data_IF_353688306454
#
_entry.id   IF_353688306454
#
_cell.length_a   1.000
_cell.length_b   1.000
_cell.length_c   1.000
_cell.angle_alpha   90.00
_cell.angle_beta   90.00
_cell.angle_gamma   90.00
#
_symmetry.space_group_name_H-M   'P 1'
#
loop_
_entity.id
_entity.type
_entity.pdbx_description
1 polymer ?
#
# COMPACT_ATOMS: atom_id res chain seq x y z
N UNK A 1 -8.12 -16.14 7.67
CA UNK A 1 -7.02 -17.05 7.44
C UNK A 1 -6.89 -18.39 8.40
N UNK A 2 -7.16 -17.99 9.81
CA UNK A 2 -7.25 -19.11 10.63
C UNK A 2 -8.64 -20.06 10.22
N UNK A 3 -9.44 -19.46 9.79
CA UNK A 3 -11.10 -20.29 9.64
C UNK A 3 -10.94 -20.68 7.92
N UNK A 4 -9.99 -20.18 7.23
CA UNK A 4 -9.24 -21.31 6.29
C UNK A 4 -8.17 -22.68 6.54
N UNK A 5 -7.69 -22.42 7.67
CA UNK A 5 -6.99 -23.40 8.22
C UNK A 5 -5.50 -23.01 7.89
N UNK A 6 -5.38 -21.99 7.68
CA UNK A 6 -3.89 -21.37 7.63
C UNK A 6 -3.91 -20.72 9.09
N UNK A 7 -2.51 -21.00 9.58
CA UNK A 7 -2.50 -20.76 10.78
C UNK A 7 -1.29 -19.27 11.05
N UNK A 8 -0.32 -19.90 9.93
CA UNK A 8 0.84 -18.85 9.16
C UNK A 8 0.91 -18.37 7.94
N UNK A 9 1.09 -17.08 7.69
CA UNK A 9 0.97 -16.89 6.18
C UNK A 9 2.11 -15.28 6.28
N UNK A 10 1.82 -15.23 4.93
CA UNK A 10 2.34 -13.89 4.10
C UNK A 10 1.42 -12.92 3.74
N UNK A 11 1.59 -11.59 3.53
CA UNK A 11 0.87 -10.53 2.93
C UNK A 11 1.15 -10.19 1.90
N UNK A 12 0.42 -9.31 1.27
CA UNK A 12 0.58 -8.44 0.04
C UNK A 12 -0.16 -7.16 -0.18
N UNK A 13 0.14 -6.08 -0.30
CA UNK A 13 -0.71 -5.08 -0.11
C UNK A 13 -0.57 -3.64 -0.90
N UNK A 14 -1.50 -2.73 -1.80
CA UNK A 14 -1.18 -1.81 -2.44
C UNK A 14 -2.25 -0.67 -1.34
N UNK A 15 -2.30 0.26 -1.17
CA UNK A 15 -3.22 1.12 -0.89
C UNK A 15 -4.22 0.62 0.24
N UNK A 16 -5.46 1.20 0.41
CA UNK A 16 -5.73 0.60 1.84
C UNK A 16 -5.50 -0.89 2.55
N UNK A 17 -5.00 -1.98 1.11
CA UNK A 17 -3.80 -3.20 1.09
C UNK A 17 -3.05 -3.10 2.36
N UNK A 18 -2.62 -2.10 1.72
CA UNK A 18 -1.26 -1.64 2.86
C UNK A 18 -1.43 -1.51 4.03
N UNK A 19 -2.64 -0.49 4.23
CA UNK A 19 -2.47 -0.26 5.49
C UNK A 19 -3.14 -1.71 6.49
N UNK A 20 -4.20 -2.30 5.63
CA UNK A 20 -4.63 -3.47 6.14
C UNK A 20 -3.48 -4.69 6.77
N UNK A 21 -2.77 -4.59 5.74
CA UNK A 21 -1.55 -6.08 5.85
C UNK A 21 -0.71 -4.89 7.36
N UNK A 22 -0.89 -3.99 7.38
CA UNK A 22 0.40 -3.25 8.57
C UNK A 22 -0.56 -3.48 9.64
N UNK A 23 -1.59 -3.18 9.75
CA UNK A 23 -2.44 -3.62 10.67
C UNK A 23 -2.66 -5.13 11.47
N UNK A 24 -2.48 -5.89 10.74
CA UNK A 24 -2.42 -7.20 10.87
C UNK A 24 -1.00 -7.54 10.89
N UNK A 25 0.10 -7.21 10.83
CA UNK A 25 1.67 -6.87 11.16
C UNK A 25 1.70 -6.62 12.83
N UNK A 26 0.65 -5.84 13.21
CA UNK A 26 0.65 -5.13 14.80
C UNK A 26 0.33 -5.88 15.57
N UNK A 27 -1.02 -6.30 14.95
CA UNK A 27 -1.95 -6.91 15.87
C UNK A 27 -1.53 -8.48 16.00
N UNK A 28 -1.47 -9.60 14.87
CA UNK A 28 -1.33 -10.45 14.92
C UNK A 28 0.09 -11.47 13.98
N UNK A 29 0.76 -10.89 15.09
CA UNK A 29 2.04 -11.19 14.42
C UNK A 29 3.00 -12.66 14.78
N UNK A 30 1.88 -13.27 15.59
CA UNK A 30 2.17 -14.45 15.64
C UNK A 30 1.58 -15.52 14.28
N UNK A 31 0.68 -14.95 13.59
CA UNK A 31 0.14 -15.54 12.59
C UNK A 31 0.82 -14.37 10.91
N UNK A 32 0.93 -13.32 11.02
CA UNK A 32 1.89 -12.66 9.59
C UNK A 32 3.14 -12.78 9.93
N UNK A 33 3.75 -13.65 8.91
CA UNK A 33 5.77 -13.44 9.16
C UNK A 33 6.21 -12.95 8.25
N UNK A 34 5.61 -12.21 7.37
CA UNK A 34 6.18 -11.31 6.59
C UNK A 34 5.33 -10.65 5.30
N UNK A 35 5.25 -9.31 4.99
CA UNK A 35 4.47 -8.31 4.66
C UNK A 35 5.21 -7.90 3.78
N UNK A 36 4.76 -7.79 1.88
CA UNK A 36 4.73 -7.03 0.88
C UNK A 36 3.96 -5.84 1.19
N UNK A 37 4.65 -4.68 0.63
CA UNK A 37 3.76 -2.97 0.43
C UNK A 37 3.86 -2.41 -0.05
N UNK A 38 3.49 -1.61 -1.18
CA UNK A 38 3.88 -0.66 -2.21
C UNK A 38 3.12 0.63 -2.10
N UNK A 39 2.23 0.66 -1.10
CA UNK A 39 1.86 1.94 -0.36
C UNK A 39 2.85 2.70 0.86
N UNK A 40 3.62 3.20 0.61
CA UNK A 40 4.50 3.68 1.70
C UNK A 40 3.94 4.97 2.54
N UNK A 41 3.30 4.61 3.66
CA UNK A 41 3.06 5.48 5.33
C UNK A 41 4.63 5.88 6.00
N UNK A 42 5.76 6.04 5.34
CA UNK A 42 6.49 6.56 5.97
C UNK A 42 6.29 7.99 7.01
N UNK A 43 6.45 7.87 8.56
CA UNK A 43 5.88 9.12 8.98
C UNK A 43 6.99 10.28 9.00
N UNK A 44 8.04 10.05 8.63
CA UNK A 44 9.16 10.98 7.99
C UNK A 44 10.83 10.46 8.22
N UNK A 45 12.24 10.96 8.53
CA UNK A 45 13.45 10.66 8.72
C UNK A 45 13.37 9.85 9.83
N UNK A 46 14.43 9.03 9.84
CA UNK A 46 14.68 8.55 10.92
C UNK A 46 15.50 9.30 11.94
N UNK A 47 15.10 9.49 12.89
CA UNK A 47 15.75 10.14 14.44
C UNK A 47 16.70 9.44 15.09
N UNK A 48 17.68 9.81 15.83
CA UNK A 48 18.74 9.25 16.66
C UNK A 48 18.03 8.84 17.69
N UNK A 49 16.58 9.57 18.11
CA UNK A 49 16.14 8.96 19.22
C UNK A 49 16.18 7.43 18.74
N UNK A 50 15.25 6.79 18.14
CA UNK A 50 14.34 6.20 17.57
C UNK A 50 15.33 4.71 16.80
N UNK A 51 15.94 5.61 16.07
CA UNK A 51 17.23 4.45 15.52
C UNK A 51 18.48 5.27 15.19
N UNK A 52 19.51 5.36 15.88
CA UNK A 52 20.79 6.54 15.54
C UNK A 52 21.48 5.95 14.56
N UNK A 53 21.78 4.59 14.65
CA UNK A 53 22.60 4.34 13.52
C UNK A 53 21.71 4.17 12.02
N UNK A 54 20.43 4.33 11.75
CA UNK A 54 19.83 4.88 10.29
C UNK A 54 19.69 6.23 10.24
N UNK A 55 19.53 7.07 11.28
CA UNK A 55 19.61 8.47 11.59
C UNK A 55 20.85 8.89 11.05
N UNK A 56 22.25 8.53 11.49
CA UNK A 56 23.49 8.60 10.69
C UNK A 56 23.49 8.86 9.57
N UNK A 57 23.44 7.46 8.71
CA UNK A 57 22.85 7.13 7.73
C UNK A 57 22.21 7.88 6.80
N UNK A 58 21.21 8.49 7.27
CA UNK A 58 20.73 9.08 6.18
C UNK A 58 20.57 10.58 6.60
N UNK A 59 21.82 11.37 7.16
CA UNK A 59 22.11 12.69 7.74
C UNK A 59 23.86 12.75 6.83
N UNK A 60 24.23 11.31 5.95
CA UNK A 60 25.20 11.87 5.29
C UNK A 60 25.27 11.21 3.73
N UNK A 61 24.14 10.97 3.78
CA UNK A 61 23.74 10.02 2.13
C UNK A 61 22.68 11.08 1.57
N UNK A 62 23.10 11.62 0.33
CA UNK A 62 22.17 12.28 -0.36
C UNK A 62 21.62 11.71 -0.70
N UNK A 63 20.06 12.41 -1.17
CA UNK A 63 19.00 11.54 -2.26
C UNK A 63 19.16 11.65 -3.58
N UNK A 64 18.77 10.31 -3.97
CA UNK A 64 19.14 10.13 -5.20
C UNK A 64 17.93 10.83 -5.93
N UNK A 65 18.29 10.95 -7.52
CA UNK A 65 16.81 11.57 -8.39
C UNK A 65 15.54 11.15 -8.46
N UNK A 66 15.70 9.62 -7.94
CA UNK A 66 14.04 8.90 -7.43
C UNK A 66 14.15 9.53 -6.53
N UNK A 67 14.39 9.35 -5.15
CA UNK A 67 13.72 10.18 -4.09
C UNK A 67 13.48 11.44 -4.35
N UNK A 68 14.26 12.60 -4.74
CA UNK A 68 13.79 13.64 -5.10
C UNK A 68 12.80 13.63 -6.18
N UNK A 69 12.48 13.45 -7.02
CA UNK A 69 11.33 13.16 -7.92
C UNK A 69 10.09 12.45 -7.26
N UNK A 70 10.47 11.52 -5.86
CA UNK A 70 9.38 10.95 -5.05
C UNK A 70 9.03 12.30 -4.18
N UNK A 71 9.56 12.90 -3.86
CA UNK A 71 9.48 14.52 -3.08
C UNK A 71 7.86 15.30 -3.90
N UNK A 72 8.23 15.47 -5.00
CA UNK A 72 7.73 16.31 -6.30
C UNK A 72 6.48 15.66 -5.83
N UNK A 73 6.37 14.69 -6.45
CA UNK A 73 5.19 13.85 -6.74
C UNK A 73 4.38 13.55 -5.36
N UNK A 74 5.11 13.12 -4.68
CA UNK A 74 4.20 13.69 -2.90
C UNK A 74 3.75 14.50 -2.71
N UNK A 75 4.84 15.84 -3.32
CA UNK A 75 4.26 17.18 -3.16
C UNK A 75 2.86 17.40 -3.83
N UNK A 76 2.92 17.23 -5.07
CA UNK A 76 1.59 17.10 -5.58
C UNK A 76 0.82 16.58 -5.33
N UNK A 77 0.87 15.47 -4.84
CA UNK A 77 -0.51 14.66 -4.11
C UNK A 77 -1.15 15.59 -3.51
N UNK A 78 -0.30 15.57 -2.32
CA UNK A 78 -0.55 16.55 -1.36
C UNK A 78 -1.67 17.93 -1.27
N UNK A 79 -0.98 18.52 -2.57
CA UNK A 79 -1.77 19.76 -3.26
C UNK A 79 -2.93 19.80 -3.81
N UNK A 80 -2.79 18.73 -4.75
CA UNK A 80 -3.61 19.24 -6.23
C UNK A 80 -4.48 17.11 -5.61
N UNK A 81 -4.14 16.25 -5.70
CA UNK A 81 -4.83 15.26 -5.43
C UNK A 81 -5.71 14.58 -4.38
N UNK A 82 -5.30 15.49 -3.29
CA UNK A 82 -5.67 14.89 -1.84
C UNK A 82 -7.25 15.15 -1.40
N UNK A 83 -7.92 15.67 -2.33
CA UNK A 83 -9.30 16.23 -1.79
C UNK A 83 -10.52 15.34 -1.93
N UNK A 84 -10.29 14.29 -2.97
CA UNK A 84 -10.98 13.37 -2.70
C UNK A 84 -11.12 12.75 -0.78
N UNK A 85 -9.75 12.48 -0.21
CA UNK A 85 -9.46 11.87 0.55
C UNK A 85 -9.93 12.66 1.54
N UNK A 86 -10.01 14.02 2.15
CA UNK A 86 -10.96 15.06 2.92
C UNK A 86 -11.85 15.05 3.15
N UNK A 87 -12.43 15.02 1.68
CA UNK A 87 -14.37 14.93 1.68
C UNK A 87 -14.59 13.56 2.57
N UNK A 88 -14.03 12.62 1.83
CA UNK A 88 -14.58 10.99 2.34
C UNK A 88 -14.02 11.48 4.11
N UNK A 89 -12.94 11.68 4.39
CA UNK A 89 -12.60 11.52 5.85
C UNK A 89 -13.52 12.39 6.58
N UNK A 90 -14.64 13.03 5.73
CA UNK A 90 -14.87 14.22 7.24
C UNK A 90 -16.82 14.11 6.90
N UNK A 91 -16.95 14.20 5.38
CA UNK A 91 -18.30 14.24 4.90
C UNK A 91 -18.55 13.17 3.96
N UNK A 92 -18.38 11.83 4.05
CA UNK A 92 -18.53 10.46 3.19
C UNK A 92 -20.29 10.45 2.67
N UNK A 93 -20.99 10.65 3.53
CA UNK A 93 -22.69 10.73 3.25
C UNK A 93 -22.75 11.68 2.39
N UNK A 94 -22.63 13.17 2.36
CA UNK A 94 -21.93 14.10 1.73
C UNK A 94 -22.14 13.84 0.13
N UNK A 95 -21.04 13.18 -0.18
CA UNK A 95 -20.83 12.86 -1.46
C UNK A 95 -21.12 11.37 -2.21
N UNK A 96 -21.76 10.59 -0.86
CA UNK A 96 -22.34 9.34 -0.90
C UNK A 96 -23.77 9.48 -2.06
N UNK A 97 -24.63 10.52 -1.58
CA UNK A 97 -25.51 11.31 -2.45
C UNK A 97 -25.37 11.38 -3.22
N UNK A 98 -24.53 12.02 -3.90
CA UNK A 98 -24.19 12.60 -5.09
C UNK A 98 -23.66 11.28 -6.64
N UNK A 99 -22.61 10.27 -5.85
CA UNK A 99 -22.41 8.78 -6.48
C UNK A 99 -23.16 8.02 -7.20
N UNK A 100 -24.39 7.84 -5.60
CA UNK A 100 -25.48 6.88 -6.06
C UNK A 100 -26.65 7.54 -6.73
N UNK A 101 -26.94 8.80 -7.19
CA UNK A 101 -27.68 9.44 -7.91
C UNK A 101 -27.01 9.68 -9.47
N UNK A 102 -26.19 9.82 -9.43
CA UNK A 102 -25.26 9.93 -10.97
C UNK A 102 -24.19 9.15 -11.17
N UNK A 103 -24.25 7.91 -11.86
CA UNK A 103 -23.52 7.29 -12.93
C UNK A 103 -22.39 8.56 -13.32
N UNK A 104 -22.30 9.48 -13.99
CA UNK A 104 -21.33 10.53 -15.00
C UNK A 104 -20.75 10.93 -13.58
N UNK A 105 -21.22 11.27 -12.34
CA UNK A 105 -20.45 11.70 -11.06
C UNK A 105 -19.54 10.57 -10.52
N UNK A 106 -20.20 9.28 -10.27
CA UNK A 106 -19.37 8.45 -10.15
C UNK A 106 -18.08 8.42 -11.23
N UNK A 107 -18.66 7.84 -12.63
CA UNK A 107 -17.70 7.98 -13.95
C UNK A 107 -16.20 9.17 -13.59
N UNK A 108 -16.42 10.03 -13.35
CA UNK A 108 -15.54 11.35 -13.05
C UNK A 108 -14.56 11.26 -11.86
N UNK A 109 -15.75 11.05 -10.44
CA UNK A 109 -15.53 10.28 -9.35
C UNK A 109 -13.94 9.09 -9.52
N UNK A 110 -14.05 8.16 -10.14
CA UNK A 110 -13.39 6.90 -10.59
C UNK A 110 -12.24 7.28 -11.61
N UNK A 111 -12.70 8.12 -12.49
CA UNK A 111 -11.55 7.90 -13.99
C UNK A 111 -10.63 9.53 -13.71
N UNK A 112 -10.94 9.82 -12.73
CA UNK A 112 -9.93 10.93 -12.18
C UNK A 112 -8.97 10.42 -10.87
N UNK A 113 -9.06 9.26 -10.94
CA UNK A 113 -8.21 8.32 -9.83
C UNK A 113 -7.51 7.07 -10.74
N UNK A 114 -7.75 6.82 -11.76
CA UNK A 114 -7.38 6.07 -12.82
C UNK A 114 -6.66 6.80 -13.86
N UNK A 115 -6.92 8.46 -14.20
CA UNK A 115 -6.04 9.08 -15.09
C UNK A 115 -4.44 9.21 -14.01
N UNK A 116 -4.90 9.90 -12.70
CA UNK A 116 -3.81 10.86 -11.97
C UNK A 116 -2.76 9.94 -11.62
N UNK A 117 -3.33 9.14 -11.00
CA UNK A 117 -2.30 7.80 -10.41
C UNK A 117 -1.72 6.62 -11.14
N UNK A 118 -2.17 6.42 -11.71
CA UNK A 118 -1.16 5.68 -13.27
C UNK A 118 -0.25 6.67 -13.51
N UNK A 119 0.52 5.11 -13.74
CA UNK A 119 2.54 5.33 -14.91
C UNK A 119 1.88 5.35 -16.77
N UNK A 120 0.69 6.47 -16.97
CA UNK A 120 0.71 6.95 -18.41
C UNK A 120 0.27 5.60 -18.98
N UNK A 121 -0.86 4.49 -18.23
CA UNK A 121 -1.73 3.21 -18.34
C UNK A 121 -2.93 3.35 -19.65
N UNK A 122 -2.77 3.03 -20.83
CA UNK A 122 -3.97 3.08 -21.76
C UNK A 122 -5.06 2.81 -21.56
N UNK A 123 -5.75 3.06 -20.54
CA UNK A 123 -7.13 2.89 -20.17
C UNK A 123 -7.96 2.44 -21.33
N UNK A 124 -8.71 1.59 -21.26
CA UNK A 124 -9.43 1.60 -22.56
C UNK A 124 -10.99 1.46 -21.80
N UNK A 125 -11.84 1.91 -22.97
CA UNK A 125 -13.07 2.48 -22.39
C UNK A 125 -13.99 1.18 -21.44
N UNK A 126 -13.59 0.23 -21.90
CA UNK A 126 -13.93 -1.02 -21.17
C UNK A 126 -13.72 -1.34 -20.14
N UNK A 127 -12.23 -1.32 -19.58
CA UNK A 127 -12.16 -1.41 -18.14
C UNK A 127 -12.45 0.01 -17.17
N UNK A 128 -12.36 0.69 -18.12
CA UNK A 128 -12.97 1.99 -17.20
C UNK A 128 -14.45 1.79 -16.43
N UNK A 129 -15.35 1.44 -17.48
CA UNK A 129 -16.85 0.51 -17.47
C UNK A 129 -16.91 -0.26 -16.61
N UNK A 130 -15.78 -1.57 -16.50
CA UNK A 130 -15.65 -1.71 -15.57
C UNK A 130 -15.54 -1.83 -13.76
N UNK A 131 -14.87 -1.11 -13.85
CA UNK A 131 -14.48 -0.34 -12.55
C UNK A 131 -16.04 0.26 -12.30
N UNK A 132 -16.35 1.18 -12.99
CA UNK A 132 -17.51 1.87 -12.72
C UNK A 132 -18.64 1.00 -12.30
N UNK A 133 -18.92 -0.24 -13.13
CA UNK A 133 -20.15 -1.11 -13.06
C UNK A 133 -20.00 -1.82 -11.81
N UNK A 134 -18.54 -2.41 -11.03
CA UNK A 134 -18.37 -2.80 -9.62
C UNK A 134 -18.97 -2.00 -8.44
N UNK A 135 -18.74 -0.69 -8.29
CA UNK A 135 -19.10 0.06 -7.63
C UNK A 135 -21.01 0.67 -7.65
N UNK A 136 -21.03 0.93 -9.18
CA UNK A 136 -22.57 1.27 -9.45
C UNK A 136 -23.58 -0.03 -8.97
N UNK A 137 -23.12 -1.32 -9.09
CA UNK A 137 -23.85 -2.54 -9.05
C UNK A 137 -23.62 -3.45 -7.93
N UNK A 138 -22.83 -2.98 -7.02
CA UNK A 138 -22.71 -3.46 -5.75
C UNK A 138 -24.07 -3.49 -4.73
N UNK A 139 -23.64 -4.29 -4.07
CA UNK A 139 -24.95 -4.86 -3.22
C UNK A 139 -24.97 -3.37 -2.09
N UNK A 140 -24.21 -2.47 -1.94
CA UNK A 140 -24.50 -1.79 -1.09
C UNK A 140 -24.12 0.16 -1.79
N UNK A 141 -23.89 -0.01 -2.91
CA UNK A 141 -24.06 0.99 -3.84
C UNK A 141 -22.41 1.58 -3.95
N UNK A 142 -22.54 2.81 -4.38
CA UNK A 142 -21.17 3.62 -4.98
C UNK A 142 -20.81 4.21 -3.37
N UNK A 143 -21.82 4.79 -2.69
CA UNK A 143 -21.86 5.71 -1.52
C UNK A 143 -21.42 4.48 -0.23
N UNK A 144 -20.90 3.03 -0.51
CA UNK A 144 -20.31 2.35 0.70
C UNK A 144 -18.66 2.74 0.83
N UNK A 145 -18.12 2.72 -0.02
CA UNK A 145 -16.77 2.53 -0.13
C UNK A 145 -16.25 4.36 0.36
N UNK A 146 -16.60 5.02 1.10
CA UNK A 146 -16.23 5.84 1.60
C UNK A 146 -15.67 6.33 2.90
N UNK A 147 -16.88 5.25 3.68
CA UNK A 147 -17.15 5.18 5.06
C UNK A 147 -15.74 4.77 5.81
N UNK A 148 -15.39 3.95 5.17
CA UNK A 148 -14.00 3.42 6.01
C UNK A 148 -12.86 4.78 5.94
N UNK A 149 -12.69 5.89 5.35
CA UNK A 149 -11.96 6.96 5.24
C UNK A 149 -12.22 7.93 6.61
N UNK A 150 -13.69 7.81 6.48
CA UNK A 150 -14.21 8.60 8.07
C UNK A 150 -13.68 7.44 9.03
N UNK A 151 -13.78 6.47 9.34
CA UNK A 151 -13.72 5.28 10.36
C UNK A 151 -12.19 5.65 10.91
N UNK A 152 -11.58 5.30 9.92
CA UNK A 152 -10.03 5.39 10.00
C UNK A 152 -9.60 6.44 10.67
N UNK A 153 -10.02 7.69 10.42
CA UNK A 153 -9.39 8.82 10.97
C UNK A 153 -10.06 9.32 12.26
N UNK A 154 -11.06 9.21 12.71
CA UNK A 154 -11.72 9.05 13.90
C UNK A 154 -11.40 8.02 14.86
N UNK A 155 -10.70 6.66 14.18
CA UNK A 155 -10.15 5.77 15.50
C UNK A 155 -9.58 6.25 16.52
N UNK A 156 -9.75 6.39 18.00
CA UNK A 156 -9.42 6.37 18.75
C UNK A 156 -8.37 5.33 19.40
N UNK A 157 -7.21 5.29 19.94
CA UNK A 157 -6.46 4.40 20.59
C UNK A 157 -6.89 3.29 21.68
N UNK A 158 -6.99 2.37 21.41
CA UNK A 158 -7.26 1.55 22.32
C UNK A 158 -7.27 0.00 22.24
N UNK A 159 -7.27 -0.63 23.20
CA UNK A 159 -6.94 -2.15 23.02
C UNK A 159 -7.24 -2.64 22.06
N UNK A 160 -6.79 -3.37 20.37
CA UNK A 160 -7.40 -4.44 19.37
C UNK A 160 -7.57 -3.04 18.55
N UNK A 161 -6.95 -1.81 18.54
CA UNK A 161 -7.38 -0.74 17.29
C UNK A 161 -5.83 -0.46 17.05
N UNK A 162 -5.35 0.00 15.43
CA UNK A 162 -4.18 0.32 14.74
C UNK A 162 -5.05 1.75 14.37
N UNK A 163 -4.29 2.70 14.92
CA UNK A 163 -4.38 4.19 14.24
C UNK A 163 -3.23 4.12 13.46
N UNK A 164 -3.57 5.41 12.41
CA UNK A 164 -2.59 5.75 11.19
C UNK A 164 -1.59 6.65 11.84
N UNK A 165 -0.55 6.48 13.03
CA UNK A 165 0.29 6.78 13.65
C UNK A 165 0.93 5.64 13.65
N UNK A 166 0.30 4.75 14.40
CA UNK A 166 0.78 3.30 14.74
C UNK A 166 1.32 2.22 13.48
N UNK A 167 0.52 2.84 12.20
CA UNK A 167 1.28 1.52 11.00
C UNK A 167 2.83 2.77 10.54
N UNK A 168 3.21 3.84 10.98
CA UNK A 168 4.51 4.87 10.94
C UNK A 168 5.21 3.83 12.04
N UNK A 169 4.96 3.20 12.64
CA UNK A 169 5.86 3.29 13.73
C UNK A 169 6.79 1.57 13.00
N UNK A 170 8.01 1.52 14.21
CA UNK A 170 8.76 0.42 13.63
C UNK A 170 8.20 -1.24 14.35
N UNK A 171 7.91 -1.84 13.58
CA UNK A 171 7.14 -3.38 13.57
C UNK A 171 7.91 -4.03 13.98
N UNK A 172 8.53 -5.24 14.58
CA UNK A 172 9.22 -6.13 15.14
C UNK A 172 8.80 -7.53 14.46
N UNK A 173 9.41 -8.74 14.18
CA UNK A 173 9.08 -9.86 14.33
C UNK A 173 8.14 -10.09 12.96
N UNK A 174 7.75 -9.13 12.27
CA UNK A 174 7.27 -9.29 10.74
C UNK A 174 8.38 -8.84 9.52
N UNK A 175 8.93 -9.19 8.85
CA UNK A 175 10.06 -9.20 7.70
C UNK A 175 8.95 -8.49 6.89
N UNK A 176 9.74 -7.39 6.66
CA UNK A 176 9.12 -6.08 5.49
C UNK A 176 9.49 -6.20 4.13
N UNK A 177 8.76 -6.61 2.92
CA UNK A 177 9.09 -5.82 1.73
C UNK A 177 8.92 -4.54 1.10
N UNK A 178 8.99 -3.97 0.70
CA UNK A 178 8.99 -2.60 -0.18
C UNK A 178 9.04 -2.90 -1.63
N UNK A 179 8.30 -2.05 -2.37
CA UNK A 179 8.06 -1.88 -3.53
C UNK A 179 8.30 -0.03 -3.95
N UNK A 180 8.52 0.50 -4.44
CA UNK A 180 8.70 1.91 -4.88
C UNK A 180 8.25 2.21 -6.10
N UNK A 181 7.22 2.30 -6.26
CA UNK A 181 7.44 2.85 -7.74
C UNK A 181 6.95 4.46 -8.01
N UNK A 182 7.52 4.56 -9.55
CA UNK A 182 7.65 6.12 -9.68
C UNK A 182 6.83 6.73 -9.45
N UNK A 183 5.05 7.01 -9.81
CA UNK A 183 4.32 7.38 -9.75
C UNK A 183 3.64 7.08 -8.48
N UNK A 184 3.89 5.95 -7.62
CA UNK A 184 3.00 6.21 -6.16
C UNK A 184 2.47 7.04 -6.03
N UNK A 185 1.67 7.88 -4.80
CA UNK A 185 1.02 8.58 -4.16
C UNK A 185 1.78 9.14 -3.42
N UNK A 186 2.18 8.21 -2.33
CA UNK A 186 3.47 8.47 -1.38
C UNK A 186 4.93 7.77 -1.92
N UNK A 187 6.12 8.56 -2.16
CA UNK A 187 7.14 7.95 -2.86
C UNK A 187 8.23 8.58 -1.99
N UNK A 188 8.45 8.11 -0.62
CA UNK A 188 9.52 8.37 0.57
C UNK A 188 10.93 7.84 0.19
N UNK A 189 11.75 8.33 0.74
CA UNK A 189 13.05 7.85 0.64
C UNK A 189 13.25 6.24 1.27
N UNK A 190 14.32 5.58 0.76
CA UNK A 190 14.50 4.37 1.25
C UNK A 190 14.85 4.03 2.87
N UNK A 191 15.93 5.26 3.25
CA UNK A 191 16.15 5.53 4.68
C UNK A 191 14.70 5.65 5.41
N UNK A 192 13.50 6.30 5.28
CA UNK A 192 12.36 6.47 5.67
C UNK A 192 11.47 5.14 6.08
N UNK A 193 11.55 4.48 4.97
CA UNK A 193 10.93 3.09 4.72
C UNK A 193 11.64 2.08 5.95
N UNK A 194 13.35 1.83 5.71
CA UNK A 194 13.64 1.47 6.44
C UNK A 194 13.57 1.31 8.13
N UNK A 195 12.77 2.59 8.20
CA UNK A 195 12.14 2.88 9.84
C UNK A 195 11.07 1.99 10.12
N UNK A 196 10.61 1.59 9.23
CA UNK A 196 9.04 1.01 9.46
C UNK A 196 9.12 -0.82 10.07
N UNK A 197 10.29 -1.63 9.96
CA UNK A 197 10.24 -2.60 9.97
C UNK A 197 11.35 -3.20 9.77
N UNK A 198 11.64 -4.90 9.60
CA UNK A 198 12.79 -5.68 9.35
C UNK A 198 12.84 -5.75 7.94
N UNK A 199 13.17 -4.64 7.29
CA UNK A 199 12.85 -4.44 5.73
C UNK A 199 14.28 -5.88 4.92
N UNK A 200 13.45 -6.18 4.41
CA UNK A 200 14.36 -7.74 3.63
C UNK A 200 14.44 -8.10 2.23
N UNK A 201 13.66 -7.10 1.71
CA UNK A 201 12.91 -7.48 0.21
C UNK A 201 12.91 -5.39 0.12
N UNK A 202 13.89 -5.03 -0.98
CA UNK A 202 13.56 -3.44 -1.40
C UNK A 202 13.40 -3.51 -3.17
N UNK A 203 12.51 -3.12 -3.84
CA UNK A 203 12.40 -2.84 -5.32
C UNK A 203 11.99 -1.34 -5.57
N UNK A 204 12.94 -0.89 -6.57
CA UNK A 204 12.82 0.93 -6.93
C UNK A 204 12.35 0.42 -8.82
N UNK A 205 11.34 1.07 -8.83
CA UNK A 205 10.73 0.68 -10.36
C UNK A 205 10.73 2.18 -10.65
N UNK A 206 11.08 2.58 -12.32
CA UNK A 206 11.29 3.06 -12.82
C UNK A 206 9.77 3.71 -13.62
N UNK A 207 8.80 3.09 -13.90
CA UNK A 207 7.74 2.76 -14.07
C UNK A 207 6.44 2.11 -13.05
N UNK A 208 5.34 2.46 -13.41
CA UNK A 208 4.17 1.76 -12.97
C UNK A 208 3.60 3.05 -11.81
N UNK A 209 2.50 3.17 -10.88
CA UNK A 209 1.91 3.90 -10.32
C UNK A 209 1.17 3.24 -9.56
N UNK A 210 0.41 3.80 -9.12
CA UNK A 210 -0.61 3.46 -7.61
C UNK A 210 -1.72 1.88 -7.94
N UNK A 211 -1.91 2.17 -8.90
CA UNK A 211 -2.61 0.78 -9.58
C UNK A 211 -1.43 -0.43 -9.83
N UNK A 212 -0.28 -0.39 -9.45
CA UNK A 212 0.74 -1.38 -9.78
C UNK A 212 0.37 -2.95 -9.93
N UNK A 213 -0.32 -3.24 -9.45
CA UNK A 213 -0.84 -4.60 -9.70
C UNK A 213 -1.67 -4.62 -10.91
N UNK A 214 -1.66 -3.50 -11.64
CA UNK A 214 -2.56 -3.70 -13.28
C UNK A 214 -2.01 -3.08 -14.16
N UNK A 215 -0.71 -2.28 -13.77
CA UNK A 215 0.08 -1.46 -14.90
C UNK A 215 1.44 -2.47 -14.85
N UNK A 216 1.77 -2.89 -13.93
CA UNK A 216 2.62 -3.80 -14.16
C UNK A 216 3.04 -5.02 -13.34
N UNK A 217 2.05 -5.70 -13.72
CA UNK A 217 1.68 -7.28 -13.16
C UNK A 217 2.82 -8.00 -12.86
N UNK A 218 3.72 -7.94 -13.87
CA UNK A 218 4.79 -9.05 -13.94
C UNK A 218 5.80 -8.70 -12.63
N UNK A 219 6.10 -7.12 -12.62
CA UNK A 219 7.08 -6.62 -11.65
C UNK A 219 6.54 -7.10 -10.08
N UNK A 220 5.10 -7.08 -10.09
CA UNK A 220 4.62 -7.25 -8.41
C UNK A 220 4.64 -8.29 -8.45
N UNK A 221 4.72 -9.50 -9.42
CA UNK A 221 4.86 -11.05 -9.02
C UNK A 221 6.19 -11.46 -8.79
N UNK A 222 7.41 -10.40 -9.79
CA UNK A 222 8.92 -10.64 -9.95
C UNK A 222 9.37 -10.65 -8.34
N UNK A 223 8.61 -9.46 -7.40
CA UNK A 223 9.07 -8.69 -6.37
C UNK A 223 8.56 -9.93 -5.41
N UNK A 224 7.21 -10.98 -5.32
CA UNK A 224 6.45 -11.69 -4.20
C UNK A 224 7.85 -12.70 -4.45
N UNK A 225 8.02 -13.47 -5.95
CA UNK A 225 8.73 -14.44 -6.19
C UNK A 225 10.28 -14.12 -5.43
N UNK A 226 10.90 -13.17 -5.50
CA UNK A 226 11.99 -13.22 -5.10
C UNK A 226 12.13 -13.04 -3.63
N UNK A 227 11.01 -12.17 -2.87
CA UNK A 227 11.05 -11.91 -1.72
C UNK A 227 10.73 -13.13 -0.79
N UNK A 228 10.09 -13.94 -1.31
CA UNK A 228 9.17 -15.16 -0.73
C UNK A 228 9.71 -16.50 -1.10
N UNK A 229 10.29 -16.73 -2.40
CA UNK A 229 10.67 -17.91 -3.25
C UNK A 229 12.04 -18.22 -2.25
N UNK A 230 12.32 -19.67 -2.85
CA UNK A 230 13.90 -20.02 -2.26
C UNK A 230 14.76 -19.15 -2.56
N UNK A 231 15.41 -18.60 -0.76
CA UNK A 231 16.85 -17.93 -1.21
C UNK A 231 16.80 -16.30 -0.73
N UNK A 232 15.05 -15.81 -1.07
CA UNK A 232 14.60 -15.02 -0.79
C UNK A 232 14.76 -14.43 0.97
N UNK A 233 14.67 -13.52 1.32
CA UNK A 233 14.47 -12.37 2.44
C UNK A 233 13.56 -12.83 3.39
N UNK A 234 12.31 -13.34 2.85
CA UNK A 234 11.64 -13.85 3.43
C UNK A 234 11.12 -15.44 2.98
N UNK A 235 12.16 -16.03 2.73
CA UNK A 235 12.19 -17.81 2.55
C UNK A 235 12.17 -18.64 3.86
N UNK A 236 11.06 -19.82 3.84
CA UNK A 236 10.84 -20.19 5.31
C UNK A 236 10.24 -19.28 6.39
N UNK A 237 9.80 -18.45 6.34
CA UNK A 237 9.58 -17.69 7.06
C UNK A 237 8.31 -18.43 7.80
N UNK A 238 7.21 -19.45 6.72
CA UNK A 238 6.08 -19.82 7.26
C UNK A 238 6.46 -21.95 7.44
N UNK A 239 5.81 -22.03 8.60
CA UNK A 239 6.50 -23.40 8.98
C UNK A 239 5.87 -24.49 8.08
N UNK A 240 6.78 -25.30 8.07
CA UNK A 240 7.15 -26.21 7.31
C UNK A 240 6.67 -25.81 5.24
N UNK A 241 6.79 -24.74 4.97
CA UNK A 241 6.75 -24.12 3.54
C UNK A 241 8.47 -23.57 3.05
N UNK A 242 9.30 -24.46 2.55
CA UNK A 242 10.09 -23.41 1.55
C UNK A 242 10.22 -22.60 0.76
N UNK A 243 8.88 -22.09 0.23
CA UNK A 243 9.80 -21.13 -0.65
C UNK A 243 8.53 -21.94 -1.82
N UNK A 244 9.38 -21.22 -3.09
CA UNK A 244 9.42 -22.05 -4.40
C UNK A 244 10.35 -22.98 -4.88
N UNK A 245 9.36 -24.05 -5.47
CA UNK A 245 10.46 -24.93 -5.64
C UNK A 245 10.89 -24.67 -7.43
N UNK A 246 12.23 -23.97 -7.74
CA UNK A 246 12.17 -23.29 -9.05
C UNK A 246 11.75 -24.46 -10.65
N UNK A 247 11.00 -26.01 -10.44
CA UNK A 247 10.62 -26.32 -11.11
C UNK A 247 9.35 -26.92 -11.51
N UNK A 248 8.15 -26.12 -11.24
CA UNK A 248 7.03 -26.72 -11.40
C UNK A 248 6.49 -25.03 -11.84
N UNK A 249 6.14 -24.69 -13.02
CA UNK A 249 4.56 -23.82 -13.63
C UNK A 249 3.78 -24.30 -12.46
N UNK A 250 3.65 -23.46 -11.27
CA UNK A 250 2.03 -23.30 -10.79
C UNK A 250 1.24 -22.49 -11.31
N UNK A 251 0.13 -23.20 -11.49
CA UNK A 251 -0.94 -22.11 -12.04
C UNK A 251 -1.48 -21.27 -11.07
#
# INVERSE_FOLDING_TARGET
MLQLGYDEYVTQGGDWGSIITRSMDILYPDHVKASHINLLLAGGPPTFKKNPILALQHAVTPYTEHEKAGFERTQWFNSEGRGYNLLQSTKPQTLAYALNDSPVALLAWIYEKLHDWTDSYPWTDEEILEWISIYQFSRNGPGAAHNIYYEVNHTTPGPGKVTMKDLQAYVPHVKLGVALNHKELFVPPLSWVRALGEVVFESTNSSGGHFYATEKPELLAKDLRTMFGKGGGASNVVKGKSGYDDDRPRL
#
